data_IF_375420130421
#
_entry.id   IF_375420130421
#
_cell.length_a   1.000
_cell.length_b   1.000
_cell.length_c   1.000
_cell.angle_alpha   90.00
_cell.angle_beta   90.00
_cell.angle_gamma   90.00
#
_symmetry.space_group_name_H-M   'P 1'
#
loop_
_entity.id
_entity.type
_entity.pdbx_description
1 polymer ?
#
# COMPACT_ATOMS: atom_id res chain seq x y z
N UNK A 1 -1.90 -27.23 2.81
CA UNK A 1 -2.60 -27.07 4.17
C UNK A 1 -1.43 -25.84 4.84
N UNK A 2 -1.62 -24.64 5.07
CA UNK A 2 -1.18 -24.06 5.51
C UNK A 2 -0.36 -24.33 7.14
N UNK A 3 0.61 -23.07 7.31
CA UNK A 3 0.76 -23.50 9.02
C UNK A 3 -0.41 -22.73 9.73
N UNK A 4 -0.92 -22.23 9.61
CA UNK A 4 -1.78 -21.16 10.05
C UNK A 4 -3.03 -22.10 11.35
N UNK A 5 -3.27 -21.05 12.12
CA UNK A 5 -4.23 -21.34 13.05
C UNK A 5 -5.28 -22.37 12.43
N UNK A 6 -5.92 -21.41 11.10
CA UNK A 6 -7.39 -21.86 10.28
C UNK A 6 -6.17 -22.05 8.79
N UNK A 7 -6.81 -23.52 8.20
CA UNK A 7 -6.25 -23.65 7.30
C UNK A 7 -6.51 -23.01 6.18
N UNK A 8 -8.08 -23.29 5.93
CA UNK A 8 -9.29 -22.55 5.05
C UNK A 8 -10.68 -22.34 5.48
N UNK A 9 -10.80 -20.61 5.96
CA UNK A 9 -12.13 -19.89 6.59
C UNK A 9 -13.24 -19.84 5.73
N UNK A 10 -14.18 -20.29 5.89
CA UNK A 10 -15.58 -19.60 5.16
C UNK A 10 -16.56 -19.22 5.83
N UNK A 11 -16.40 -18.97 7.07
CA UNK A 11 -16.87 -18.51 8.23
C UNK A 11 -16.46 -17.04 9.02
N UNK A 12 -17.13 -16.91 9.65
CA UNK A 12 -16.68 -15.38 10.55
C UNK A 12 -15.50 -15.81 11.63
N UNK A 13 -14.10 -14.63 11.95
CA UNK A 13 -13.48 -14.81 13.19
C UNK A 13 -13.54 -13.05 13.44
N UNK A 14 -13.43 -13.35 14.81
CA UNK A 14 -13.85 -11.63 15.17
C UNK A 14 -12.63 -11.85 16.63
N UNK A 15 -12.19 -10.82 16.29
CA UNK A 15 -11.72 -10.08 18.11
C UNK A 15 -10.04 -11.30 18.51
N UNK A 16 -9.67 -12.24 17.37
CA UNK A 16 -8.79 -12.96 17.39
C UNK A 16 -7.27 -12.47 17.75
N UNK A 17 -6.87 -12.18 19.09
CA UNK A 17 -5.28 -11.46 18.68
C UNK A 17 -4.24 -12.92 18.80
N UNK A 18 -3.61 -13.38 18.06
CA UNK A 18 -1.93 -13.90 17.98
C UNK A 18 -0.94 -12.90 18.77
N UNK A 19 0.43 -13.90 19.26
CA UNK A 19 1.31 -13.10 20.10
C UNK A 19 2.52 -13.65 19.84
N UNK A 20 3.61 -13.62 19.29
CA UNK A 20 4.41 -13.99 19.27
C UNK A 20 4.37 -15.46 17.85
N UNK A 21 3.35 -15.25 16.91
CA UNK A 21 3.37 -16.74 16.20
C UNK A 21 4.42 -16.91 15.07
N UNK A 22 4.91 -18.46 15.31
CA UNK A 22 6.03 -18.73 14.64
C UNK A 22 5.33 -19.69 13.66
N UNK A 23 5.80 -19.17 12.43
CA UNK A 23 4.84 -20.05 11.24
C UNK A 23 5.49 -20.05 10.11
N UNK A 24 6.32 -21.47 10.10
CA UNK A 24 7.26 -21.57 8.56
C UNK A 24 6.47 -23.37 7.88
N UNK A 25 6.93 -23.17 6.69
CA UNK A 25 6.35 -24.18 6.37
C UNK A 25 6.82 -24.93 4.89
N UNK A 26 7.32 -25.91 4.47
CA UNK A 26 7.69 -26.11 3.26
C UNK A 26 6.98 -26.45 2.00
N UNK A 27 7.06 -26.33 1.11
CA UNK A 27 5.99 -26.18 0.17
C UNK A 27 3.93 -25.36 0.42
N UNK A 28 4.30 -24.24 1.21
CA UNK A 28 3.03 -23.65 1.10
C UNK A 28 2.94 -22.99 0.37
N UNK A 29 1.40 -22.79 -0.67
CA UNK A 29 1.18 -21.98 -1.45
C UNK A 29 0.96 -20.56 -0.39
N UNK A 30 0.34 -20.95 0.27
CA UNK A 30 -0.24 -19.36 1.07
C UNK A 30 -0.04 -19.98 2.56
N UNK A 31 0.48 -18.70 3.04
CA UNK A 31 1.17 -18.67 4.59
C UNK A 31 0.26 -17.52 5.28
N UNK A 32 0.10 -17.77 6.12
CA UNK A 32 -0.73 -16.73 7.40
C UNK A 32 -0.69 -17.18 8.88
N UNK A 33 -0.38 -16.51 9.55
CA UNK A 33 -0.49 -16.86 11.11
C UNK A 33 -1.72 -17.36 11.50
N UNK A 34 -2.71 -15.98 11.31
CA UNK A 34 -4.37 -16.41 11.53
C UNK A 34 -4.52 -17.21 10.85
N UNK A 35 -4.86 -17.39 9.34
CA UNK A 35 -5.76 -18.00 8.38
C UNK A 35 -4.67 -18.45 6.75
N UNK A 36 -4.94 -19.39 6.50
CA UNK A 36 -4.04 -19.34 4.77
C UNK A 36 -4.72 -19.21 4.17
N UNK A 37 -6.26 -19.51 3.88
CA UNK A 37 -6.77 -19.41 2.60
C UNK A 37 -8.32 -18.54 3.26
N UNK A 38 -8.54 -17.26 3.31
CA UNK A 38 -10.00 -16.41 3.76
C UNK A 38 -11.60 -16.76 2.39
N UNK A 39 -11.75 -17.42 2.41
CA UNK A 39 -13.49 -17.03 2.02
C UNK A 39 -14.61 -16.38 2.53
N UNK A 40 -13.87 -16.32 3.62
CA UNK A 40 -15.51 -15.68 5.32
C UNK A 40 -15.12 -14.24 6.04
N UNK A 41 -15.36 -13.59 6.47
CA UNK A 41 -14.79 -12.45 7.76
C UNK A 41 -13.81 -12.55 8.47
N UNK A 42 -13.21 -12.08 8.54
CA UNK A 42 -11.72 -11.51 9.47
C UNK A 42 -12.07 -10.30 9.96
N UNK A 43 -12.41 -9.94 11.49
CA UNK A 43 -12.72 -8.36 11.67
C UNK A 43 -12.23 -8.52 13.53
N UNK A 44 -11.54 -7.19 13.25
CA UNK A 44 -11.07 -6.77 14.72
C UNK A 44 -10.01 -7.86 14.95
N UNK A 45 -9.47 -8.32 14.61
CA UNK A 45 -8.11 -9.49 14.60
C UNK A 45 -6.54 -8.92 14.34
N UNK A 46 -5.92 -9.57 15.43
CA UNK A 46 -4.48 -8.65 15.35
C UNK A 46 -3.37 -10.37 15.39
N UNK A 47 -2.37 -9.90 14.93
CA UNK A 47 -0.86 -10.56 15.19
C UNK A 47 0.38 -9.72 15.15
N UNK A 48 0.57 -10.17 16.82
CA UNK A 48 2.09 -9.39 17.31
C UNK A 48 3.03 -9.90 17.25
N UNK A 49 4.05 -9.67 17.11
CA UNK A 49 5.58 -9.79 16.87
C UNK A 49 5.07 -11.65 16.07
N UNK A 50 5.05 -11.57 14.53
CA UNK A 50 4.66 -12.71 14.01
C UNK A 50 6.63 -12.66 13.56
N UNK A 51 6.13 -14.41 13.09
CA UNK A 51 7.58 -14.92 12.83
C UNK A 51 7.31 -15.42 11.44
N UNK A 52 6.46 -15.17 10.31
CA UNK A 52 6.17 -15.83 9.00
C UNK A 52 7.17 -16.19 7.96
N UNK A 53 7.98 -17.44 7.92
CA UNK A 53 8.82 -17.34 7.16
C UNK A 53 8.10 -18.85 6.04
N UNK A 54 7.68 -17.80 5.03
CA UNK A 54 7.16 -18.94 4.25
C UNK A 54 8.13 -19.84 2.91
N UNK A 55 7.96 -20.75 2.35
CA UNK A 55 8.76 -21.34 1.11
C UNK A 55 7.91 -21.49 0.03
N UNK A 56 7.56 -20.89 0.18
CA UNK A 56 6.07 -21.24 -0.71
C UNK A 56 5.87 -19.97 -2.39
N UNK A 57 4.93 -19.25 -2.09
CA UNK A 57 4.47 -18.41 -3.21
C UNK A 57 3.95 -16.77 -2.43
N UNK A 58 2.95 -17.06 -1.46
CA UNK A 58 2.84 -15.70 -0.85
C UNK A 58 2.49 -16.18 0.35
N UNK A 59 3.11 -15.08 1.62
CA UNK A 59 3.02 -14.92 2.86
C UNK A 59 2.49 -13.37 3.41
N UNK A 60 1.36 -13.74 3.84
CA UNK A 60 0.72 -12.75 5.15
C UNK A 60 1.25 -12.59 6.29
N UNK A 61 1.39 -12.17 7.19
CA UNK A 61 1.53 -11.79 8.28
C UNK A 61 0.09 -12.21 9.11
N UNK A 62 -0.58 -11.56 8.88
CA UNK A 62 -2.14 -12.46 9.23
C UNK A 62 -2.67 -13.39 8.53
N UNK A 63 -2.66 -13.18 7.09
CA UNK A 63 -3.30 -13.89 6.18
C UNK A 63 -2.76 -14.50 4.68
N UNK A 64 -2.34 -15.55 4.58
CA UNK A 64 -1.84 -15.75 3.37
C UNK A 64 -2.53 -15.53 2.01
N UNK A 65 -3.84 -16.24 1.70
CA UNK A 65 -4.66 -15.47 0.50
C UNK A 65 -5.76 -15.00 1.66
N UNK A 66 -6.45 -13.66 0.75
CA UNK A 66 -8.22 -13.73 1.16
C UNK A 66 -8.64 -13.33 -0.30
N UNK A 67 -9.92 -13.81 0.13
CA UNK A 67 -10.75 -14.15 -1.51
C UNK A 67 -12.61 -13.75 -0.84
N UNK A 68 -12.39 -13.25 0.55
CA UNK A 68 -13.60 -13.09 1.36
C UNK A 68 -13.19 -11.26 2.04
N UNK A 69 -13.90 -11.27 3.24
CA UNK A 69 -13.37 -9.63 3.82
C UNK A 69 -12.38 -9.56 4.97
N UNK A 70 -11.50 -8.93 4.98
CA UNK A 70 -10.61 -8.74 6.24
C UNK A 70 -11.21 -7.04 6.85
N UNK A 71 -11.34 -6.43 7.46
CA UNK A 71 -11.68 -5.38 8.40
C UNK A 71 -11.20 -5.26 9.67
N UNK A 72 -10.74 -3.75 10.12
CA UNK A 72 -9.64 -3.71 11.44
C UNK A 72 -8.54 -4.96 12.17
N UNK A 73 -7.84 -4.71 10.92
CA UNK A 73 -6.92 -5.93 11.29
C UNK A 73 -5.81 -5.70 11.48
N UNK A 74 -4.79 -5.74 12.52
CA UNK A 74 -3.38 -5.33 11.89
C UNK A 74 -2.29 -6.58 12.55
N UNK A 75 -0.91 -6.30 11.98
CA UNK A 75 0.07 -6.88 11.82
C UNK A 75 1.42 -6.55 12.38
N UNK A 76 2.24 -6.90 13.08
CA UNK A 76 3.63 -6.33 13.06
C UNK A 76 4.44 -7.66 12.86
N UNK A 77 5.82 -6.94 13.32
CA UNK A 77 6.72 -8.58 13.34
C UNK A 77 7.39 -8.51 11.96
N UNK A 78 7.30 -9.96 11.42
CA UNK A 78 8.69 -10.19 10.17
C UNK A 78 7.60 -11.03 8.99
N UNK A 79 7.69 -10.94 8.20
CA UNK A 79 7.10 -11.44 6.75
C UNK A 79 7.94 -11.94 5.79
N UNK A 80 8.63 -13.02 5.18
CA UNK A 80 9.58 -13.56 4.37
C UNK A 80 9.00 -14.38 3.92
N UNK A 81 8.93 -14.22 2.23
CA UNK A 81 8.75 -15.34 1.13
C UNK A 81 9.05 -14.80 -0.07
N UNK A 82 8.68 -15.65 -1.03
CA UNK A 82 9.12 -15.07 -2.27
C UNK A 82 7.60 -13.47 -2.83
N UNK A 83 6.61 -13.86 -2.48
CA UNK A 83 5.94 -12.90 -2.10
C UNK A 83 5.44 -12.57 -1.06
N UNK A 84 5.38 -11.27 -0.35
CA UNK A 84 4.75 -11.40 1.09
C UNK A 84 4.18 -9.75 1.21
N UNK A 85 2.75 -9.97 1.78
CA UNK A 85 2.52 -8.42 2.70
C UNK A 85 2.71 -8.63 4.30
N UNK A 86 2.20 -7.32 4.31
CA UNK A 86 2.64 -7.49 5.98
C UNK A 86 1.37 -7.72 6.73
N UNK A 87 0.13 -7.95 6.11
CA UNK A 87 -1.12 -8.26 6.21
C UNK A 87 -1.31 -9.20 5.67
N UNK A 88 -1.37 -9.22 4.01
CA UNK A 88 -1.81 -10.50 3.08
C UNK A 88 -1.30 -10.45 2.33
N UNK A 89 -0.81 -11.61 2.13
CA UNK A 89 0.08 -12.33 1.17
C UNK A 89 -0.09 -12.05 -0.36
N UNK A 90 -1.86 -12.53 -0.75
CA UNK A 90 -2.37 -12.28 -1.80
C UNK A 90 -3.78 -11.90 -1.44
N UNK A 91 -4.49 -10.88 -1.98
CA UNK A 91 -5.52 -10.29 -2.16
C UNK A 91 -6.63 -10.29 -3.15
N UNK A 92 -7.42 -10.64 -3.55
CA UNK A 92 -8.85 -10.52 -4.51
C UNK A 92 -9.73 -10.40 -4.01
N UNK A 93 -10.18 -10.48 -2.21
CA UNK A 93 -11.37 -10.00 -1.41
C UNK A 93 -11.55 -8.28 -1.05
N UNK A 94 -11.67 -7.71 -0.24
CA UNK A 94 -12.18 -6.48 0.25
C UNK A 94 -11.14 -6.86 1.60
N UNK A 95 -10.26 -6.06 2.26
CA UNK A 95 -9.38 -5.24 3.20
C UNK A 95 -9.65 -3.84 3.33
N UNK A 96 -10.32 -3.83 4.28
CA UNK A 96 -10.67 -2.02 4.81
C UNK A 96 -10.16 -1.68 6.59
N UNK A 97 -10.22 -0.52 6.97
CA UNK A 97 -9.40 -0.46 8.07
C UNK A 97 -8.88 -0.77 8.70
N UNK A 98 -7.07 -1.40 7.75
CA UNK A 98 -6.48 -2.48 8.13
C UNK A 98 -5.28 -1.71 8.24
N UNK A 99 -4.34 -2.43 9.09
CA UNK A 99 -2.64 -1.42 9.11
C UNK A 99 -1.67 -2.94 9.32
N UNK A 100 -0.11 -2.52 8.76
CA UNK A 100 0.68 -2.99 9.21
C UNK A 100 1.81 -2.71 9.26
N UNK A 101 2.83 -3.04 10.30
CA UNK A 101 3.69 -2.40 10.36
C UNK A 101 5.13 -3.34 10.84
N UNK A 102 4.77 -4.16 10.34
CA UNK A 102 5.64 -5.29 9.43
C UNK A 102 6.88 -5.08 8.79
N UNK A 103 8.20 -6.06 9.24
CA UNK A 103 9.07 -5.71 8.37
C UNK A 103 8.95 -6.50 7.32
N UNK A 104 8.69 -6.69 6.37
CA UNK A 104 8.85 -7.81 5.06
C UNK A 104 9.87 -7.29 4.09
N UNK A 105 9.95 -9.23 3.97
CA UNK A 105 11.45 -9.02 2.86
C UNK A 105 11.12 -10.08 2.04
N UNK A 106 10.71 -9.79 0.38
CA UNK A 106 10.59 -10.93 -0.33
C UNK A 106 11.63 -11.05 -1.21
N UNK A 107 11.29 -12.01 -2.36
CA UNK A 107 12.46 -11.66 -3.41
C UNK A 107 12.02 -11.22 -4.80
N UNK A 108 10.30 -11.49 -4.65
CA UNK A 108 9.94 -10.79 -6.20
C UNK A 108 8.72 -9.44 -5.96
N UNK A 109 8.12 -9.72 -4.65
CA UNK A 109 7.03 -8.87 -4.76
C UNK A 109 7.35 -8.81 -3.21
N UNK A 110 7.17 -7.28 -2.93
CA UNK A 110 6.72 -7.11 -1.78
C UNK A 110 6.00 -5.50 -1.22
N UNK A 111 4.97 -5.63 -0.63
CA UNK A 111 3.69 -5.15 0.36
C UNK A 111 3.95 -4.81 1.46
N UNK A 112 4.07 -3.34 2.14
CA UNK A 112 4.19 -3.47 3.17
C UNK A 112 2.53 -3.86 4.16
N UNK A 113 1.56 -3.76 3.47
CA UNK A 113 0.39 -4.70 4.04
C UNK A 113 0.03 -5.37 3.09
N UNK A 114 -0.06 -5.64 1.82
CA UNK A 114 -0.81 -6.51 0.94
C UNK A 114 0.43 -6.56 -0.34
N UNK A 115 1.03 -8.18 -0.62
CA UNK A 115 2.49 -8.54 -1.51
C UNK A 115 1.33 -8.40 -3.03
N UNK A 116 0.55 -8.72 -3.48
CA UNK A 116 -0.23 -8.64 -4.24
C UNK A 116 -1.86 -8.79 -4.23
N UNK A 117 -2.52 -7.58 -4.62
CA UNK A 117 -3.83 -7.15 -4.99
C UNK A 117 -4.30 -7.62 -6.29
N UNK A 118 -5.11 -8.55 -6.74
CA UNK A 118 -5.81 -9.07 -8.01
C UNK A 118 -7.38 -9.25 -7.90
N UNK A 119 -7.45 -8.44 -8.59
CA UNK A 119 -8.88 -8.09 -8.91
C UNK A 119 -9.71 -7.45 -7.34
N UNK A 120 -8.77 -7.32 -6.10
CA UNK A 120 -9.14 -7.00 -4.72
C UNK A 120 -9.44 -5.52 -4.47
N UNK A 121 -10.29 -5.46 -3.52
CA UNK A 121 -10.26 -3.64 -3.23
C UNK A 121 -9.42 -3.70 -1.41
N UNK A 122 -8.52 -2.69 -1.20
CA UNK A 122 -8.15 -2.28 -0.13
C UNK A 122 -8.52 -0.50 -0.08
N UNK A 123 -8.94 -0.41 1.06
CA UNK A 123 -9.43 0.82 1.58
C UNK A 123 -9.28 1.39 2.81
N UNK A 124 -9.14 2.96 3.29
CA UNK A 124 -9.05 2.83 4.74
C UNK A 124 -7.69 1.96 5.34
N UNK A 125 -6.97 2.10 4.88
CA UNK A 125 -5.34 1.23 5.03
C UNK A 125 -4.45 1.54 5.03
N UNK A 126 -3.20 1.01 5.76
CA UNK A 126 -2.15 1.59 5.77
C UNK A 126 -0.73 1.04 6.02
N UNK A 127 0.21 0.86 5.84
CA UNK A 127 1.72 0.96 6.70
C UNK A 127 2.54 1.83 6.65
N UNK A 128 3.48 0.99 7.88
CA UNK A 128 4.65 1.71 8.00
C UNK A 128 5.90 1.09 8.57
N UNK A 129 5.55 0.07 8.43
CA UNK A 129 7.16 -1.08 8.39
C UNK A 129 8.26 -0.64 7.64
N UNK A 130 9.03 -1.82 7.42
CA UNK A 130 10.04 -1.75 6.17
C UNK A 130 9.79 -2.93 5.42
N UNK A 131 9.68 -2.31 4.11
CA UNK A 131 9.53 -3.43 3.17
C UNK A 131 11.09 -3.10 2.40
N UNK A 132 11.52 -4.60 1.99
CA UNK A 132 12.78 -4.77 0.93
C UNK A 132 12.13 -5.75 -0.01
N UNK A 133 12.73 -5.55 -1.04
CA UNK A 133 11.96 -5.91 -1.96
C UNK A 133 13.22 -6.29 -3.38
N UNK A 134 13.33 -6.94 -4.59
CA UNK A 134 13.99 -6.90 -5.04
C UNK A 134 13.39 -6.36 -6.78
N UNK A 135 12.11 -7.20 -6.90
CA UNK A 135 10.96 -6.86 -8.05
C UNK A 135 9.68 -6.50 -7.27
N UNK A 136 9.34 -5.28 -7.93
CA UNK A 136 7.78 -4.82 -7.48
C UNK A 136 7.73 -4.65 -5.68
N UNK A 137 8.53 -3.56 -5.09
CA UNK A 137 7.85 -3.27 -4.06
C UNK A 137 7.57 -2.03 -3.60
N UNK A 138 6.31 -2.14 -2.80
CA UNK A 138 5.59 -1.26 -2.79
C UNK A 138 5.27 -1.30 -0.95
N UNK A 139 5.36 0.25 -1.00
CA UNK A 139 5.29 0.95 0.49
C UNK A 139 3.83 -0.16 1.42
N UNK A 140 2.88 -0.06 0.53
CA UNK A 140 1.33 -0.65 0.66
C UNK A 140 0.98 -1.63 0.02
N UNK A 141 1.37 -1.83 -1.27
CA UNK A 141 1.07 -2.74 -2.05
C UNK A 141 2.47 -3.18 -2.97
N UNK A 142 2.76 -4.11 -3.24
CA UNK A 142 4.19 -4.62 -3.78
C UNK A 142 3.50 -4.76 -5.53
N UNK A 143 2.81 -5.37 -5.90
CA UNK A 143 1.78 -5.43 -7.31
C UNK A 143 0.40 -5.19 -7.37
N UNK A 144 -0.29 -4.47 -8.20
CA UNK A 144 -1.94 -4.00 -8.46
C UNK A 144 -2.03 -4.49 -9.79
N UNK A 145 -3.42 -5.49 -9.43
CA UNK A 145 -3.07 -5.91 -11.11
C UNK A 145 -4.62 -6.28 -11.11
N UNK A 146 -5.49 -5.56 -11.59
CA UNK A 146 -7.01 -4.91 -12.01
C UNK A 146 -7.78 -4.69 -10.67
N UNK A 147 -6.87 -4.29 -9.52
CA UNK A 147 -7.00 -4.03 -8.17
C UNK A 147 -7.71 -2.48 -7.90
N UNK A 148 -8.37 -2.33 -7.25
CA UNK A 148 -8.55 -0.90 -6.34
C UNK A 148 -8.30 -0.73 -5.08
N UNK A 149 -7.66 0.38 -4.75
CA UNK A 149 -6.80 0.99 -3.35
C UNK A 149 -7.02 2.48 -3.65
N UNK A 150 -7.87 2.54 -2.85
CA UNK A 150 -8.74 4.16 -2.15
C UNK A 150 -8.30 4.39 -0.62
N UNK A 151 -8.43 5.97 -0.28
CA UNK A 151 -8.08 6.33 1.01
C UNK A 151 -7.13 5.34 1.85
N UNK A 152 -5.91 5.35 0.78
CA UNK A 152 -4.81 4.61 1.78
C UNK A 152 -3.46 5.78 1.71
N UNK A 153 -2.49 4.92 2.75
CA UNK A 153 -1.41 5.51 2.54
C UNK A 153 -0.12 4.64 2.89
N UNK A 154 0.56 5.27 2.58
CA UNK A 154 2.48 3.95 3.17
C UNK A 154 3.51 5.81 4.02
N UNK A 155 3.66 5.27 4.72
CA UNK A 155 5.24 6.09 5.71
C UNK A 155 5.91 4.59 5.77
N UNK A 156 5.87 3.65 5.17
CA UNK A 156 7.03 2.77 5.43
C UNK A 156 8.55 2.70 4.86
N UNK A 157 9.40 2.40 5.34
CA UNK A 157 10.57 2.64 4.39
C UNK A 157 11.37 1.11 3.18
N UNK A 158 11.21 1.59 2.44
CA UNK A 158 11.12 0.73 0.90
C UNK A 158 12.19 0.47 0.36
N UNK A 159 12.71 -0.38 0.40
CA UNK A 159 14.04 -0.72 -0.43
C UNK A 159 13.98 -2.04 -1.24
N UNK A 160 14.10 -1.25 -2.53
CA UNK A 160 13.52 -2.28 -3.46
C UNK A 160 14.86 -2.08 -4.84
N UNK A 161 14.93 -3.10 -5.89
CA UNK A 161 15.35 -3.12 -6.98
C UNK A 161 14.45 -2.79 -8.07
N UNK A 162 13.75 -3.17 -8.76
CA UNK A 162 12.97 -2.73 -9.94
C UNK A 162 11.45 -2.52 -9.87
N UNK A 163 11.01 -1.87 -9.91
CA UNK A 163 9.60 -1.49 -10.03
C UNK A 163 9.10 -0.58 -8.23
N UNK A 164 9.58 -0.24 -7.79
CA UNK A 164 9.90 0.73 -6.76
C UNK A 164 8.83 1.35 -6.34
N UNK A 165 7.88 1.89 -5.36
CA UNK A 165 7.07 2.64 -5.43
C UNK A 165 6.51 2.69 -4.14
N UNK A 166 6.64 4.52 -3.20
CA UNK A 166 6.42 4.70 -1.84
C UNK A 166 4.90 4.19 -1.43
N UNK A 167 4.48 3.87 -2.58
CA UNK A 167 2.89 3.15 -2.01
C UNK A 167 2.37 1.99 -2.86
N UNK A 168 2.83 1.78 -4.53
CA UNK A 168 2.47 0.94 -5.32
C UNK A 168 3.79 0.07 -5.88
N UNK A 169 4.38 -1.14 -5.76
CA UNK A 169 5.23 -1.15 -6.80
C UNK A 169 5.36 -1.18 -8.09
N UNK A 170 4.24 -2.12 -9.06
CA UNK A 170 3.51 -1.84 -10.23
C UNK A 170 1.90 -1.86 -9.96
N UNK A 171 1.37 -0.77 -10.76
CA UNK A 171 0.31 -0.63 -10.79
C UNK A 171 -0.35 -1.24 -12.46
N UNK A 172 -1.22 -2.12 -12.64
CA UNK A 172 -1.45 -2.77 -14.12
C UNK A 172 -2.71 -2.48 -14.33
N UNK A 173 -3.44 -2.40 -15.10
CA UNK A 173 -4.79 -1.76 -15.49
C UNK A 173 -5.58 -1.91 -13.58
N UNK A 174 -4.90 -1.19 -12.87
CA UNK A 174 -5.25 -1.00 -11.26
C UNK A 174 -6.00 0.22 -11.38
N UNK A 175 -6.82 0.65 -10.33
CA UNK A 175 -6.89 1.86 -9.87
C UNK A 175 -6.33 2.55 -8.58
N UNK A 176 -5.70 3.63 -8.35
CA UNK A 176 -5.51 4.24 -7.44
C UNK A 176 -6.34 5.27 -7.03
N UNK A 177 -6.77 5.42 -6.19
CA UNK A 177 -7.36 6.60 -5.87
C UNK A 177 -7.49 7.49 -4.12
N UNK A 178 -7.36 8.42 -4.23
CA UNK A 178 -7.27 9.34 -2.87
C UNK A 178 -6.49 8.85 -2.07
N UNK A 179 -5.05 8.59 -2.41
CA UNK A 179 -3.83 7.40 -1.59
C UNK A 179 -2.90 8.70 -1.77
N UNK A 180 -1.89 8.56 -0.46
CA UNK A 180 -0.33 9.14 -0.59
C UNK A 180 0.57 8.47 -0.01
N UNK A 181 2.01 9.09 -0.14
CA UNK A 181 2.85 8.31 0.20
C UNK A 181 4.02 9.52 1.06
N UNK A 182 4.40 8.82 1.92
CA UNK A 182 5.11 9.93 3.49
C UNK A 182 6.29 8.95 2.81
N UNK A 183 6.50 7.60 2.35
CA UNK A 183 7.37 6.63 2.40
C UNK A 183 8.53 7.00 1.90
N UNK A 184 10.18 6.66 2.86
CA UNK A 184 11.62 7.18 2.74
C UNK A 184 11.54 5.83 1.35
N UNK A 185 11.96 6.07 0.36
CA UNK A 185 12.04 5.22 -0.38
C UNK A 185 13.44 5.25 -1.41
N UNK A 186 13.85 4.22 -1.45
CA UNK A 186 15.32 3.85 -2.26
C UNK A 186 15.39 2.94 -3.17
N UNK A 187 14.99 2.85 -4.38
CA UNK A 187 14.99 1.89 -5.23
C UNK A 187 16.61 2.05 -6.34
N UNK A 188 16.68 0.91 -7.64
CA UNK A 188 17.62 1.13 -8.32
C UNK A 188 17.13 1.81 -9.82
N UNK A 189 16.08 1.04 -10.29
CA UNK A 189 15.38 1.21 -11.28
C UNK A 189 13.81 1.23 -10.79
N UNK A 190 13.23 1.70 -12.27
CA UNK A 190 11.33 2.49 -12.31
C UNK A 190 11.15 2.48 -10.95
N UNK A 191 12.14 4.05 -10.28
CA UNK A 191 11.46 4.24 -9.00
C UNK A 191 10.65 5.14 -8.94
N UNK A 192 9.39 5.38 -8.22
CA UNK A 192 8.83 6.38 -7.88
C UNK A 192 8.40 6.86 -6.54
N UNK A 193 7.82 8.12 -6.22
CA UNK A 193 7.88 8.22 -4.58
C UNK A 193 6.31 7.90 -4.40
N UNK A 194 5.38 7.81 -5.28
CA UNK A 194 4.36 7.03 -5.30
C UNK A 194 3.80 5.73 -5.89
N UNK A 195 4.37 5.59 -6.61
CA UNK A 195 4.23 4.24 -7.69
C UNK A 195 4.98 3.84 -8.88
N UNK A 196 5.97 2.84 -8.61
CA UNK A 196 7.01 2.64 -9.23
C UNK A 196 6.40 2.30 -11.12
N UNK A 197 6.20 1.38 -11.43
CA UNK A 197 5.91 1.51 -12.87
C UNK A 197 3.96 1.30 -12.78
N UNK A 198 3.34 1.64 -13.74
CA UNK A 198 1.95 2.04 -14.40
C UNK A 198 1.81 1.68 -15.72
N UNK A 199 0.90 0.88 -15.78
CA UNK A 199 0.34 0.86 -16.99
C UNK A 199 -1.14 0.00 -17.15
N UNK A 200 -2.06 0.73 -18.53
CA UNK A 200 -2.98 0.58 -18.58
C UNK A 200 -4.13 0.80 -17.36
N UNK A 201 -3.61 1.50 -16.13
CA UNK A 201 -4.50 1.75 -14.81
C UNK A 201 -5.17 3.29 -15.13
N UNK A 202 -5.53 3.30 -13.90
CA UNK A 202 -5.34 5.29 -13.27
C UNK A 202 -4.87 5.34 -11.68
N UNK A 203 -4.40 6.74 -11.71
CA UNK A 203 -3.58 7.15 -10.76
C UNK A 203 -4.58 8.62 -10.90
N UNK A 204 -5.45 8.60 -9.64
CA UNK A 204 -6.01 10.00 -9.74
C UNK A 204 -6.20 10.65 -7.95
N UNK A 205 -6.30 11.64 -7.48
CA UNK A 205 -5.78 12.42 -6.77
C UNK A 205 -4.82 12.00 -5.60
N UNK A 206 -3.98 11.37 -5.78
CA UNK A 206 -2.75 11.05 -5.35
C UNK A 206 -1.71 11.92 -4.92
N UNK A 207 -0.57 11.80 -3.94
CA UNK A 207 0.51 12.88 -3.64
C UNK A 207 1.31 11.55 -2.83
N UNK A 208 2.68 12.72 -3.25
CA UNK A 208 3.78 12.13 -2.31
C UNK A 208 4.77 13.32 -2.11
N UNK A 209 5.24 12.84 -0.84
CA UNK A 209 6.35 14.10 -0.25
C UNK A 209 7.26 13.10 0.51
N UNK A 210 8.09 12.15 0.37
CA UNK A 210 8.46 11.04 1.59
C UNK A 210 9.74 11.04 0.36
N UNK A 211 11.10 11.45 0.89
CA UNK A 211 12.48 11.31 0.51
C UNK A 211 12.89 10.21 -0.32
N UNK A 212 12.68 10.78 -1.69
CA UNK A 212 13.41 9.59 -2.80
C UNK A 212 14.58 9.40 -3.28
N UNK A 213 15.01 8.10 -3.24
CA UNK A 213 16.66 8.38 -4.16
C UNK A 213 16.72 7.13 -5.09
N UNK A 214 17.24 6.73 -6.24
CA UNK A 214 17.32 6.02 -7.44
C UNK A 214 18.74 6.08 -7.68
N UNK A 215 19.47 4.97 -7.93
CA UNK A 215 20.77 4.65 -9.07
C UNK A 215 20.22 5.72 -10.24
N UNK A 216 18.80 5.18 -10.78
CA UNK A 216 18.82 5.86 -12.11
C UNK A 216 17.64 7.12 -11.78
N UNK A 217 17.38 7.95 -12.48
CA UNK A 217 16.81 8.86 -12.68
C UNK A 217 15.05 8.54 -11.71
N UNK A 218 14.46 9.30 -10.91
CA UNK A 218 13.45 9.19 -10.09
C UNK A 218 12.17 9.82 -10.41
N UNK A 219 10.90 9.27 -10.27
CA UNK A 219 9.56 9.69 -10.39
C UNK A 219 9.38 10.29 -9.73
N UNK A 220 8.78 11.55 -9.44
CA UNK A 220 7.89 12.30 -8.19
C UNK A 220 6.71 11.62 -7.98
N UNK A 221 5.88 11.09 -8.92
CA UNK A 221 4.37 10.28 -8.72
C UNK A 221 4.69 8.67 -9.15
N UNK A 222 5.34 8.35 -10.57
CA UNK A 222 5.63 7.66 -10.87
C UNK A 222 7.05 7.78 -12.17
N UNK A 223 7.49 6.64 -12.10
CA UNK A 223 8.93 6.74 -13.28
C UNK A 223 8.64 6.45 -14.88
N UNK A 224 8.08 5.50 -14.82
CA UNK A 224 7.40 5.01 -16.28
C UNK A 224 5.27 4.72 -16.07
N UNK A 225 5.30 4.75 -17.12
CA UNK A 225 3.34 4.91 -17.84
C UNK A 225 3.71 4.57 -18.76
N UNK A 226 2.37 3.59 -19.09
CA UNK A 226 2.17 3.24 -20.87
C UNK A 226 0.94 4.38 -21.14
N UNK A 227 0.85 4.10 -23.20
CA UNK A 227 0.03 5.35 -23.12
C UNK A 227 -1.75 5.15 -22.97
N UNK A 228 -2.02 4.08 -22.41
CA UNK A 228 -3.33 4.03 -22.35
C UNK A 228 -3.32 4.59 -20.67
N UNK A 229 -2.78 4.52 -19.47
CA UNK A 229 -2.64 4.93 -18.04
C UNK A 229 -2.73 6.25 -18.40
N UNK A 230 -4.20 6.22 -17.01
CA UNK A 230 -4.79 7.86 -16.53
C UNK A 230 -4.21 8.48 -15.24
N UNK A 231 -3.40 9.50 -15.07
CA UNK A 231 -3.18 9.81 -14.22
C UNK A 231 -3.51 11.64 -14.06
N UNK A 232 -4.49 11.37 -13.22
CA UNK A 232 -5.29 12.96 -13.55
C UNK A 232 -5.09 13.89 -11.22
N UNK A 233 -5.19 14.89 -11.19
CA UNK A 233 -5.13 15.11 -9.57
C UNK A 233 -4.29 14.72 -8.76
N UNK A 234 -2.77 14.51 -9.35
CA UNK A 234 -1.45 14.15 -8.64
C UNK A 234 -0.53 14.71 -8.55
N UNK A 235 -0.12 14.93 -7.51
CA UNK A 235 1.09 15.91 -7.07
C UNK A 235 2.34 15.26 -5.93
N UNK A 236 3.54 16.30 -6.51
CA UNK A 236 4.39 15.39 -5.55
C UNK A 236 5.20 16.56 -5.11
N UNK A 237 5.62 16.91 -3.92
CA UNK A 237 6.50 17.70 -3.81
C UNK A 237 7.61 17.24 -3.83
N UNK A 238 8.49 18.31 -4.58
CA UNK A 238 9.64 18.70 -5.35
C UNK A 238 11.17 18.69 -4.25
N UNK A 239 10.92 19.26 -2.79
CA UNK A 239 11.38 19.79 -1.82
C UNK A 239 11.57 18.72 -1.55
N UNK A 240 10.73 18.14 -0.66
CA UNK A 240 10.82 17.12 0.14
C UNK A 240 11.28 15.57 -0.44
N UNK A 241 10.67 15.08 -1.83
CA UNK A 241 11.01 14.21 -2.32
C UNK A 241 12.19 13.98 -2.80
N UNK A 242 12.90 15.26 -3.03
CA UNK A 242 14.22 15.62 -3.93
C UNK A 242 14.09 15.23 -5.60
N UNK A 243 12.82 15.07 -6.25
CA UNK A 243 12.22 14.44 -7.48
C UNK A 243 12.07 15.48 -7.64
N UNK A 244 12.88 16.19 -8.98
CA UNK A 244 12.27 17.35 -10.54
C UNK A 244 11.90 16.65 -11.43
N UNK A 245 11.23 15.66 -11.50
CA UNK A 245 10.87 15.19 -12.65
C UNK A 245 9.90 13.91 -12.82
N UNK A 246 8.63 13.84 -13.28
CA UNK A 246 7.89 12.38 -13.49
C UNK A 246 7.47 12.06 -14.49
N UNK A 247 7.02 11.03 -15.36
CA UNK A 247 6.15 10.62 -15.97
C UNK A 247 4.89 11.43 -16.21
N UNK A 248 4.02 11.35 -14.77
CA UNK A 248 3.24 12.16 -14.81
C UNK A 248 2.57 13.04 -13.56
N UNK A 249 1.62 13.77 -13.23
CA UNK A 249 1.05 14.57 -12.46
C UNK A 249 1.84 15.63 -12.44
N UNK A 250 1.84 16.60 -11.22
CA UNK A 250 2.62 18.31 -11.02
C UNK A 250 3.26 18.50 -10.20
N UNK A 251 4.89 18.70 -10.50
CA UNK A 251 5.48 18.51 -8.89
C UNK A 251 4.81 20.09 -8.30
N UNK A 252 4.98 20.36 -6.97
CA UNK A 252 4.62 21.76 -6.03
C UNK A 252 6.06 21.92 -5.28
N UNK A 253 5.62 22.74 -4.68
CA UNK A 253 6.69 23.08 -3.74
C UNK A 253 6.46 22.72 -2.46
N UNK A 254 6.56 22.83 -1.10
CA UNK A 254 6.19 22.40 -0.19
C UNK A 254 5.00 23.60 0.47
N UNK A 255 5.27 24.99 0.26
CA UNK A 255 4.10 26.01 0.26
C UNK A 255 3.18 25.75 -0.20
N UNK A 256 3.07 24.76 -1.94
CA UNK A 256 2.13 24.65 -2.57
C UNK A 256 0.60 23.39 -2.33
N UNK A 257 1.87 22.35 -1.40
CA UNK A 257 1.60 21.24 -1.40
C UNK A 257 0.65 21.07 0.14
N UNK A 258 1.41 22.78 1.18
CA UNK A 258 0.37 22.90 2.14
C UNK A 258 -1.07 24.04 2.11
N UNK A 259 -0.78 24.36 0.92
CA UNK A 259 -1.88 25.07 0.50
C UNK A 259 -3.18 24.17 -0.22
N UNK A 260 -4.40 24.52 0.52
CA UNK A 260 -5.88 23.64 0.10
C UNK A 260 -6.56 24.03 -1.28
N UNK A 261 -6.37 24.92 -1.29
CA UNK A 261 -6.65 25.81 -3.00
C UNK A 261 -5.54 24.88 -3.79
N UNK A 262 -4.38 24.53 -4.04
CA UNK A 262 -3.98 23.44 -4.96
C UNK A 262 -4.74 22.51 -5.19
N UNK A 263 -5.35 21.35 -4.43
CA UNK A 263 -5.69 20.60 -4.51
C UNK A 263 -7.17 20.75 -4.97
N UNK A 264 -8.18 21.62 -4.26
CA UNK A 264 -9.58 22.23 -4.51
C UNK A 264 -9.51 22.44 -6.28
N UNK A 265 -8.97 23.03 -6.35
CA UNK A 265 -8.42 23.18 -8.13
C UNK A 265 -8.05 21.95 -8.83
N UNK A 266 -8.03 21.12 -8.26
CA UNK A 266 -8.04 19.40 -8.88
C UNK A 266 -9.10 18.97 -8.70
N UNK A 267 -10.17 19.26 -8.17
CA UNK A 267 -10.99 18.20 -7.72
C UNK A 267 -11.04 17.83 -6.19
N UNK A 268 -10.26 17.53 -5.19
CA UNK A 268 -10.37 17.05 -4.48
C UNK A 268 -11.13 17.77 -3.07
N UNK A 269 -12.05 16.73 -2.83
CA UNK A 269 -12.97 16.45 -1.87
C UNK A 269 -12.46 16.77 -0.25
N UNK A 270 -12.13 18.00 0.11
CA UNK A 270 -12.34 18.31 1.71
C UNK A 270 -13.04 18.41 2.68
N UNK A 271 -12.79 18.21 3.96
CA UNK A 271 -13.75 18.37 5.07
C UNK A 271 -14.11 19.48 4.75
N UNK A 272 -16.00 19.80 4.62
CA UNK A 272 -16.55 21.53 4.89
C UNK A 272 -16.67 22.19 3.72
N UNK A 273 -16.02 21.44 2.74
CA UNK A 273 -16.76 21.90 1.59
C UNK A 273 -17.65 21.02 0.47
N UNK A 274 -18.60 21.27 -0.33
CA UNK A 274 -19.03 21.15 -1.37
C UNK A 274 -19.17 20.89 -2.71
N UNK A 275 -18.05 21.65 -3.40
CA UNK A 275 -18.23 22.32 -4.73
C UNK A 275 -17.54 20.72 -5.73
N UNK A 276 -17.05 19.98 -4.82
CA UNK A 276 -16.15 18.75 -5.08
C UNK A 276 -16.32 17.63 -5.01
N UNK A 277 -17.33 17.59 -4.24
CA UNK A 277 -17.78 16.21 -3.32
C UNK A 277 -18.71 16.72 -2.26
N UNK A 278 -18.79 15.70 -1.76
CA UNK A 278 -19.33 15.40 0.22
C UNK A 278 -19.48 14.52 0.64
N UNK A 279 -18.07 13.48 0.34
CA UNK A 279 -17.61 12.39 0.88
C UNK A 279 -16.10 12.81 2.24
N UNK A 280 -16.40 14.23 2.00
CA UNK A 280 -15.61 14.28 3.05
C UNK A 280 -14.06 14.01 3.55
N UNK A 281 -13.42 13.53 2.05
CA UNK A 281 -12.24 12.58 1.79
C UNK A 281 -10.84 13.36 2.92
N UNK A 282 -10.46 14.42 2.17
CA UNK A 282 -8.93 14.95 2.72
C UNK A 282 -9.36 16.04 4.23
N UNK A 283 -8.31 16.56 4.95
CA UNK A 283 -8.48 17.32 5.43
C UNK A 283 -6.77 17.83 5.30
N UNK A 284 -7.01 19.20 5.71
CA UNK A 284 -5.84 20.30 6.12
C UNK A 284 -5.66 20.91 6.51
N UNK A 285 -4.58 20.93 7.50
CA UNK A 285 -3.93 22.17 8.04
C UNK A 285 -3.25 23.52 7.19
N UNK A 286 -3.99 24.28 6.96
CA UNK A 286 -3.12 24.91 5.87
C UNK A 286 -1.97 26.17 5.83
N UNK A 287 -1.26 26.06 5.76
CA UNK A 287 0.42 26.17 5.92
C UNK A 287 1.26 25.31 7.18
N UNK A 288 0.60 24.27 7.69
CA UNK A 288 0.91 23.47 8.65
C UNK A 288 1.65 22.24 8.40
N UNK A 289 0.44 21.62 7.51
CA UNK A 289 0.93 20.30 7.18
C UNK A 289 0.35 19.79 5.66
N UNK A 290 0.46 18.77 5.26
CA UNK A 290 -0.28 18.65 3.61
C UNK A 290 -1.25 17.83 4.19
N UNK A 291 -2.22 17.02 2.73
CA UNK A 291 -3.74 16.86 3.39
C UNK A 291 -3.55 15.60 3.95
N UNK A 292 -3.96 15.43 4.65
CA UNK A 292 -4.55 14.06 5.62
C UNK A 292 -5.67 13.46 5.29
N UNK A 293 -6.10 12.14 5.33
CA UNK A 293 -6.92 11.77 4.78
C UNK A 293 -7.74 11.61 6.38
N UNK A 294 -9.73 11.86 6.05
CA UNK A 294 -9.92 11.94 7.28
C UNK A 294 -10.28 10.81 8.17
N UNK A 295 -10.23 10.08 7.59
CA UNK A 295 -10.39 8.38 8.33
C UNK A 295 -9.05 8.24 9.87
N UNK A 296 -8.39 8.80 9.00
CA UNK A 296 -6.92 8.94 10.31
C UNK A 296 -7.04 10.09 11.74
N UNK A 297 -7.90 10.93 11.28
CA UNK A 297 -8.01 12.10 12.39
C UNK A 297 -9.43 11.94 13.41
N UNK A 298 -10.15 10.93 12.91
CA UNK A 298 -11.33 10.70 13.31
C UNK A 298 -11.80 9.47 13.04
N UNK A 299 -10.81 8.87 14.32
CA UNK A 299 -10.99 6.99 14.51
C UNK A 299 -12.22 6.56 15.18
#
# INVERSE_FOLDING_TARGET
>A
TSGALFGCLTGTVKGVGLIDPNVGGRLLYYTGALVGDNHGTISNCYAYDVNVVGAGWYAGGLVGRNLGTIADCNSTGVVRDRSAGGLVGRNGGTITGSRSAAVVSADTIAGGLVGSNVSGTIANSCSTGTVTGDDRTGGLVGNNYEGTITCCYSSATVLGNDGVGGLVGENWMGLITNCYSAANVKGDRLTGALVGDSGGGAIMNCYAVGPTTGRWPVGGITHWRHDDDVVTGCFWDMETTGCSLSAAGTGKTTAQMQTASTFLAAGWDFVGETANGSADIWHIDEGHDYPQLFWEIDP
#
